data_IF_036723687824
#
_entry.id   IF_036723687824
#
_cell.length_a   1.000
_cell.length_b   1.000
_cell.length_c   1.000
_cell.angle_alpha   90.00
_cell.angle_beta   90.00
_cell.angle_gamma   90.00
#
_symmetry.space_group_name_H-M   'P 1'
#
loop_
_entity.id
_entity.type
_entity.pdbx_description
1 polymer ?
#
# COMPACT_ATOMS: atom_id res chain seq x y z
N UNK A 1 -10.77 13.84 -2.10
CA UNK A 1 -12.19 14.16 -1.08
C UNK A 1 -12.50 12.71 -0.60
N UNK A 2 -13.11 11.44 -1.33
CA UNK A 2 -13.39 10.41 -0.82
C UNK A 2 -12.35 10.01 0.33
N UNK A 3 -11.02 9.70 0.06
CA UNK A 3 -9.81 8.97 1.22
C UNK A 3 -9.59 10.45 2.46
N UNK A 4 -10.41 11.07 2.37
CA UNK A 4 -10.01 12.19 3.74
C UNK A 4 -11.63 12.58 4.29
N UNK A 5 -12.54 12.01 3.43
CA UNK A 5 -13.93 11.78 4.26
C UNK A 5 -13.76 10.51 5.52
N UNK A 6 -14.09 10.94 7.17
CA UNK A 6 -13.97 10.39 7.54
C UNK A 6 -14.66 8.60 7.46
N UNK A 7 -15.67 8.62 6.54
CA UNK A 7 -16.90 7.63 5.72
C UNK A 7 -16.04 6.35 5.97
N UNK A 8 -14.89 5.84 5.52
CA UNK A 8 -14.14 4.52 5.92
C UNK A 8 -14.11 3.91 6.82
N UNK A 9 -13.48 5.50 7.88
CA UNK A 9 -13.13 4.95 9.12
C UNK A 9 -13.99 5.06 9.90
N UNK A 10 -15.52 5.34 9.61
CA UNK A 10 -16.69 4.85 10.02
C UNK A 10 -17.20 3.90 9.80
N UNK A 11 -17.38 3.36 8.33
CA UNK A 11 -18.23 2.08 8.47
C UNK A 11 -16.71 1.30 8.70
N UNK A 12 -15.23 1.11 8.74
CA UNK A 12 -14.88 -0.07 9.46
C UNK A 12 -14.84 -0.11 10.74
N UNK A 13 -14.90 1.05 11.65
CA UNK A 13 -15.60 0.93 13.00
C UNK A 13 -16.75 0.40 13.03
N UNK A 14 -18.07 0.48 12.07
CA UNK A 14 -18.98 0.18 12.46
C UNK A 14 -19.42 -1.48 11.90
N UNK A 15 -18.60 -2.29 11.06
CA UNK A 15 -17.84 -3.53 10.56
C UNK A 15 -17.71 -4.23 12.02
N UNK A 16 -16.47 -3.55 12.58
CA UNK A 16 -16.19 -4.29 13.86
C UNK A 16 -16.77 -4.35 14.62
N UNK A 17 -17.70 -3.56 15.27
CA UNK A 17 -18.61 -3.71 16.06
C UNK A 17 -19.31 -4.93 15.83
N UNK A 18 -20.31 -4.63 14.87
CA UNK A 18 -20.93 -5.78 13.97
C UNK A 18 -20.53 -6.97 14.47
N UNK A 19 -18.78 -7.42 14.04
CA UNK A 19 -18.44 -8.43 13.96
C UNK A 19 -18.14 -9.28 15.44
N UNK A 20 -18.04 -8.07 16.44
CA UNK A 20 -17.75 -8.01 17.77
C UNK A 20 -19.52 -8.93 18.42
N UNK A 21 -20.42 -8.03 17.72
CA UNK A 21 -21.82 -8.17 18.28
C UNK A 21 -21.58 -9.75 18.22
N UNK A 22 -21.77 -10.49 16.76
CA UNK A 22 -21.93 -11.54 16.18
C UNK A 22 -21.06 -12.63 16.82
N UNK A 23 -20.09 -12.63 17.09
CA UNK A 23 -18.89 -12.91 18.48
C UNK A 23 -19.71 -13.20 19.72
N UNK A 24 -20.27 -12.04 20.29
CA UNK A 24 -21.09 -12.71 21.52
C UNK A 24 -22.46 -13.39 21.56
N UNK A 25 -22.88 -13.15 20.00
CA UNK A 25 -24.02 -13.92 19.84
C UNK A 25 -23.38 -15.46 19.29
N UNK A 26 -22.57 -15.50 18.94
CA UNK A 26 -21.80 -17.43 18.49
C UNK A 26 -21.37 -17.53 20.09
N UNK A 27 -21.14 -16.86 20.98
CA UNK A 27 -20.35 -17.50 22.28
C UNK A 27 -21.69 -17.86 22.74
N UNK A 28 -22.57 -17.10 22.62
CA UNK A 28 -24.17 -17.38 23.81
C UNK A 28 -24.15 -18.61 23.04
N UNK A 29 -25.26 -18.69 21.73
CA UNK A 29 -25.59 -19.89 21.25
C UNK A 29 -24.85 -20.93 21.41
N UNK A 30 -23.15 -20.95 21.56
CA UNK A 30 -22.79 -22.31 21.95
C UNK A 30 -22.64 -22.36 22.57
N UNK A 31 -22.81 -21.67 24.22
CA UNK A 31 -23.50 -22.07 25.57
C UNK A 31 -25.02 -22.76 25.38
N UNK A 32 -25.81 -21.93 25.01
CA UNK A 32 -27.03 -22.66 24.27
C UNK A 32 -27.11 -24.15 24.12
N UNK A 33 -25.91 -24.56 23.39
CA UNK A 33 -25.86 -25.53 22.53
C UNK A 33 -25.29 -26.70 23.70
N UNK A 34 -24.70 -26.24 24.78
CA UNK A 34 -23.69 -27.06 25.79
C UNK A 34 -25.09 -27.83 26.63
N UNK A 35 -25.41 -26.70 27.00
CA UNK A 35 -27.40 -26.69 28.00
C UNK A 35 -27.53 -27.70 27.27
N UNK A 36 -28.47 -27.76 25.73
CA UNK A 36 -29.24 -28.37 25.19
C UNK A 36 -28.73 -29.98 25.12
N UNK A 37 -27.27 -30.01 24.68
CA UNK A 37 -26.74 -31.36 24.69
C UNK A 37 -26.68 -31.91 25.98
N UNK A 38 -26.52 -31.43 26.59
CA UNK A 38 -26.67 -31.61 28.56
C UNK A 38 -28.48 -32.38 28.81
N UNK A 39 -28.74 -31.74 28.48
CA UNK A 39 -30.22 -32.07 28.83
C UNK A 39 -30.92 -33.04 27.93
N UNK A 40 -30.52 -33.28 26.57
CA UNK A 40 -30.24 -34.56 25.53
C UNK A 40 -29.74 -35.72 26.28
N UNK A 41 -28.41 -35.49 26.86
CA UNK A 41 -27.85 -36.89 27.66
C UNK A 41 -28.93 -36.99 28.59
N UNK A 42 -29.19 -36.39 29.48
CA UNK A 42 -29.95 -36.55 30.84
C UNK A 42 -31.29 -37.14 29.67
N UNK A 43 -32.08 -37.22 29.72
CA UNK A 43 -33.77 -37.42 28.54
C UNK A 43 -33.02 -39.15 27.77
N UNK A 44 -31.84 -39.29 27.06
CA UNK A 44 -30.86 -40.28 26.62
C UNK A 44 -31.45 -41.18 27.01
N UNK A 45 -30.71 -41.13 29.15
CA UNK A 45 -30.75 -41.87 30.14
C UNK A 45 -32.08 -42.21 30.58
N UNK A 46 -32.72 -41.54 30.76
CA UNK A 46 -34.22 -41.62 30.97
C UNK A 46 -34.67 -42.19 30.34
N UNK A 47 -34.60 -42.60 29.08
CA UNK A 47 -35.59 -43.39 27.59
C UNK A 47 -34.86 -44.54 28.39
N UNK A 48 -33.34 -44.62 28.46
CA UNK A 48 -32.98 -46.26 28.31
C UNK A 48 -33.34 -47.05 29.76
N UNK A 49 -33.85 -45.91 30.36
CA UNK A 49 -33.82 -46.45 31.70
C UNK A 49 -35.43 -47.52 31.80
N UNK A 50 -36.37 -46.41 30.97
CA UNK A 50 -37.90 -46.72 31.43
C UNK A 50 -37.78 -47.72 29.80
N UNK A 51 -37.00 -47.72 28.82
CA UNK A 51 -36.94 -49.00 27.62
C UNK A 51 -36.40 -50.22 28.48
N UNK A 52 -35.28 -50.43 29.49
CA UNK A 52 -35.45 -51.46 29.95
C UNK A 52 -36.10 -51.94 31.47
N UNK A 53 -37.11 -51.02 31.93
CA UNK A 53 -38.18 -50.96 32.87
C UNK A 53 -39.45 -51.65 32.35
N UNK A 54 -39.57 -51.43 30.98
CA UNK A 54 -40.68 -51.80 29.50
C UNK A 54 -40.55 -53.06 29.08
N UNK A 55 -39.16 -53.45 29.12
CA UNK A 55 -39.33 -55.00 28.68
C UNK A 55 -39.25 -55.84 29.77
N UNK A 56 -38.89 -55.39 31.30
CA UNK A 56 -39.08 -56.39 32.24
C UNK A 56 -40.85 -56.41 32.72
N UNK A 57 -41.60 -55.59 32.47
CA UNK A 57 -42.87 -55.42 31.98
C UNK A 57 -43.27 -54.91 33.34
N UNK A 58 -42.35 -53.55 34.12
CA UNK A 58 -42.91 -52.91 35.02
C UNK A 58 -43.90 -52.07 34.93
N UNK A 59 -43.90 -50.76 33.46
CA UNK A 59 -44.12 -50.04 33.31
C UNK A 59 -44.77 -50.39 31.98
N UNK A 60 -46.04 -48.89 31.23
CA UNK A 60 -46.79 -49.01 30.53
C UNK A 60 -45.98 -49.21 29.46
N UNK A 61 -45.97 -49.87 27.91
CA UNK A 61 -45.45 -49.01 26.54
C UNK A 61 -46.19 -47.88 26.01
N UNK A 62 -47.30 -47.44 27.01
CA UNK A 62 -48.10 -45.61 26.62
C UNK A 62 -46.56 -45.00 27.38
N UNK A 63 -45.96 -45.14 28.24
CA UNK A 63 -45.25 -44.31 29.24
C UNK A 63 -44.01 -44.60 28.40
N UNK A 64 -43.34 -45.27 27.69
CA UNK A 64 -41.96 -45.35 27.01
C UNK A 64 -42.55 -44.52 25.89
N UNK A 65 -43.41 -44.47 25.21
CA UNK A 65 -44.09 -43.70 24.24
C UNK A 65 -43.90 -41.92 24.36
N UNK A 66 -44.34 -41.79 25.58
CA UNK A 66 -44.74 -40.66 25.79
C UNK A 66 -42.81 -40.24 26.18
N UNK A 67 -41.65 -40.88 26.71
CA UNK A 67 -40.69 -40.77 27.22
C UNK A 67 -39.79 -40.58 25.14
N UNK A 68 -39.97 -41.09 24.89
CA UNK A 68 -39.76 -40.94 23.36
C UNK A 68 -39.86 -40.09 22.27
N UNK A 69 -41.33 -39.30 22.69
CA UNK A 69 -41.61 -37.95 22.71
C UNK A 69 -40.88 -37.02 23.37
N UNK A 70 -40.32 -37.02 24.25
CA UNK A 70 -39.82 -35.91 24.84
C UNK A 70 -38.62 -35.60 24.04
N UNK A 71 -37.59 -37.15 24.13
CA UNK A 71 -36.19 -37.59 23.63
C UNK A 71 -36.04 -37.00 22.12
N UNK A 72 -37.40 -36.90 21.30
CA UNK A 72 -37.35 -36.35 19.80
C UNK A 72 -37.66 -35.10 19.96
N UNK A 73 -38.51 -34.75 20.74
CA UNK A 73 -38.34 -33.07 20.87
C UNK A 73 -37.20 -32.32 21.56
N UNK A 74 -36.36 -32.94 22.01
CA UNK A 74 -34.79 -32.42 22.69
C UNK A 74 -33.87 -32.32 21.28
N UNK A 75 -33.78 -33.72 21.00
CA UNK A 75 -33.11 -33.99 19.56
C UNK A 75 -33.62 -32.75 18.38
N UNK A 76 -34.54 -32.27 18.05
CA UNK A 76 -35.20 -31.07 17.80
C UNK A 76 -34.62 -30.37 17.66
N UNK A 77 -34.65 -29.97 19.11
CA UNK A 77 -34.27 -27.95 19.68
C UNK A 77 -32.85 -28.31 19.48
N UNK A 78 -31.73 -29.44 19.59
CA UNK A 78 -30.35 -29.63 18.51
C UNK A 78 -30.04 -28.99 17.59
N UNK A 79 -30.96 -29.71 16.47
CA UNK A 79 -30.76 -29.54 15.22
C UNK A 79 -31.40 -27.74 14.86
N UNK A 80 -32.24 -27.20 15.78
CA UNK A 80 -32.68 -25.90 15.69
C UNK A 80 -31.44 -25.05 15.80
N UNK A 81 -31.02 -25.24 17.18
CA UNK A 81 -29.55 -24.39 17.91
C UNK A 81 -28.65 -24.88 17.04
N UNK A 82 -28.27 -26.01 16.19
CA UNK A 82 -27.08 -26.20 15.18
C UNK A 82 -27.44 -24.86 13.96
N UNK A 83 -28.80 -25.25 13.33
CA UNK A 83 -28.90 -24.17 12.50
C UNK A 83 -28.75 -23.29 12.99
N UNK A 84 -28.94 -22.79 14.11
CA UNK A 84 -28.62 -20.92 14.34
C UNK A 84 -27.24 -20.38 14.65
N UNK A 85 -26.45 -21.36 15.35
CA UNK A 85 -25.08 -21.37 14.93
C UNK A 85 -24.10 -21.45 13.51
N UNK A 86 -24.90 -22.25 12.77
CA UNK A 86 -24.30 -22.27 11.13
C UNK A 86 -24.67 -21.15 10.86
N UNK A 87 -26.12 -20.58 10.67
CA UNK A 87 -26.15 -19.11 10.04
C UNK A 87 -25.91 -18.30 11.04
N UNK A 88 -25.01 -18.26 12.37
CA UNK A 88 -24.39 -16.93 12.91
C UNK A 88 -22.93 -16.86 12.71
N UNK A 89 -22.13 -18.62 12.03
CA UNK A 89 -21.15 -18.36 11.68
C UNK A 89 -21.13 -17.68 10.08
N UNK A 90 -22.16 -18.17 9.30
CA UNK A 90 -22.17 -17.46 7.77
C UNK A 90 -22.03 -15.91 7.78
N UNK A 91 -23.29 -15.22 8.96
CA UNK A 91 -23.07 -13.99 9.06
C UNK A 91 -22.19 -13.58 9.40
N UNK A 92 -20.88 -13.96 10.04
CA UNK A 92 -19.85 -13.33 10.89
C UNK A 92 -18.50 -13.14 9.45
N UNK A 93 -18.67 -14.48 8.67
CA UNK A 93 -18.51 -14.68 7.22
C UNK A 93 -18.45 -13.85 6.43
N UNK A 94 -19.67 -13.38 6.32
CA UNK A 94 -20.29 -12.23 4.96
C UNK A 94 -19.80 -10.69 5.73
N UNK A 95 -19.76 -10.43 7.14
CA UNK A 95 -19.12 -9.44 7.78
C UNK A 95 -17.57 -9.47 7.20
N UNK A 96 -17.08 -10.54 7.54
CA UNK A 96 -14.99 -10.73 7.08
C UNK A 96 -15.29 -9.77 5.60
N UNK A 97 -16.15 -10.75 5.28
CA UNK A 97 -15.49 -10.60 3.90
C UNK A 97 -16.12 -8.76 3.44
N UNK A 98 -17.17 -8.11 3.86
CA UNK A 98 -17.47 -6.71 3.64
C UNK A 98 -16.21 -5.81 4.30
N UNK A 99 -15.74 -6.30 5.43
CA UNK A 99 -14.05 -5.86 5.81
C UNK A 99 -13.13 -5.58 5.05
N UNK A 100 -12.66 -6.89 4.15
CA UNK A 100 -11.54 -7.09 3.13
C UNK A 100 -11.93 -6.44 1.75
N UNK A 101 -13.07 -6.66 1.35
CA UNK A 101 -13.41 -5.83 0.25
C UNK A 101 -13.19 -4.28 0.37
N UNK A 102 -13.90 -3.65 1.66
CA UNK A 102 -13.35 -2.39 1.75
C UNK A 102 -11.74 -2.01 2.18
N UNK A 103 -11.19 -2.97 2.75
CA UNK A 103 -9.73 -2.27 2.74
C UNK A 103 -9.11 -2.24 1.39
N UNK A 104 -9.51 -3.58 0.57
CA UNK A 104 -9.11 -3.41 -1.29
C UNK A 104 -9.72 -2.42 -1.78
N UNK A 105 -10.89 -1.76 -1.57
CA UNK A 105 -10.75 -0.83 -1.89
C UNK A 105 -10.37 0.42 -1.99
N UNK A 106 -9.99 1.09 -0.47
CA UNK A 106 -9.00 1.61 -0.27
C UNK A 106 -7.91 1.80 -0.83
N UNK A 107 -7.34 0.51 -0.51
CA UNK A 107 -5.71 0.20 -1.33
C UNK A 107 -5.85 0.59 -2.72
N UNK A 108 -6.51 0.27 -3.64
CA UNK A 108 -7.28 0.53 -4.84
C UNK A 108 -7.22 1.87 -5.55
N UNK A 109 -8.03 2.87 -4.41
CA UNK A 109 -7.98 4.09 -4.68
C UNK A 109 -6.73 4.77 -4.39
N UNK A 110 -5.61 4.51 -2.99
CA UNK A 110 -5.03 4.94 -3.30
C UNK A 110 -3.45 5.02 -4.14
N UNK A 111 -3.69 3.82 -4.66
CA UNK A 111 -2.90 3.22 -5.61
C UNK A 111 -3.00 4.40 -7.23
N UNK A 112 -4.47 4.22 -7.66
CA UNK A 112 -5.14 5.50 -8.62
C UNK A 112 -4.10 6.55 -8.46
N UNK A 113 -4.95 7.02 -7.10
CA UNK A 113 -4.48 8.37 -6.62
C UNK A 113 -2.85 8.80 -6.63
N UNK A 114 -1.62 7.58 -5.97
CA UNK A 114 -0.59 7.77 -6.34
C UNK A 114 0.15 7.81 -7.86
N UNK A 115 -0.75 6.69 -8.71
CA UNK A 115 0.10 6.65 -10.09
C UNK A 115 -0.73 8.36 -10.93
N UNK A 116 -2.09 8.58 -10.32
CA UNK A 116 -2.38 9.91 -10.73
C UNK A 116 -1.25 11.41 -10.68
N UNK A 117 -0.87 11.00 -9.49
CA UNK A 117 0.34 12.07 -8.90
C UNK A 117 1.56 11.95 -9.54
N UNK A 118 2.26 10.36 -9.79
CA UNK A 118 3.16 10.60 -10.78
C UNK A 118 3.25 11.03 -11.50
N UNK A 119 1.75 10.83 -12.73
CA UNK A 119 2.15 11.25 -13.71
C UNK A 119 2.00 12.73 -14.21
N UNK A 120 0.89 13.11 -13.18
CA UNK A 120 1.09 14.86 -12.91
C UNK A 120 2.58 15.46 -12.84
N UNK A 121 3.15 15.18 -11.88
CA UNK A 121 4.95 15.33 -11.53
C UNK A 121 5.30 14.97 -12.77
N UNK A 122 5.33 13.94 -13.51
CA UNK A 122 6.26 14.11 -14.72
C UNK A 122 5.49 14.99 -15.67
N UNK A 123 4.51 14.75 -16.22
CA UNK A 123 4.29 15.76 -17.02
C UNK A 123 4.41 17.69 -16.83
N UNK A 124 4.58 17.62 -15.37
CA UNK A 124 4.79 18.89 -15.36
C UNK A 124 6.58 19.23 -15.33
N UNK A 125 6.99 18.31 -14.82
CA UNK A 125 8.76 18.20 -15.18
C UNK A 125 8.81 18.45 -16.64
N UNK A 126 8.29 17.76 -17.69
CA UNK A 126 8.29 17.70 -18.82
C UNK A 126 8.41 18.83 -19.45
N UNK A 127 7.13 19.71 -18.73
CA UNK A 127 6.62 21.63 -19.48
C UNK A 127 7.88 21.57 -19.00
N UNK A 128 8.52 22.01 -17.67
CA UNK A 128 9.42 22.78 -16.84
C UNK A 128 10.84 22.93 -18.06
N UNK A 129 11.09 21.36 -18.53
CA UNK A 129 11.96 21.73 -19.33
C UNK A 129 11.85 22.05 -20.49
N UNK A 130 10.78 22.00 -20.86
CA UNK A 130 10.46 22.59 -22.18
C UNK A 130 10.67 23.92 -22.39
N UNK A 131 9.65 24.71 -21.25
CA UNK A 131 9.45 25.99 -21.49
C UNK A 131 10.20 26.66 -20.38
N UNK A 132 10.83 26.22 -19.25
CA UNK A 132 11.84 27.24 -18.50
C UNK A 132 13.46 27.15 -18.73
N UNK A 133 13.96 27.69 -19.04
CA UNK A 133 14.97 27.29 -19.25
C UNK A 133 15.81 27.73 -17.14
N UNK A 134 16.36 26.90 -17.07
CA UNK A 134 16.74 26.53 -15.54
C UNK A 134 18.42 26.84 -15.94
N UNK A 135 19.38 27.01 -14.76
CA UNK A 135 20.62 27.43 -14.73
C UNK A 135 21.14 25.53 -13.89
N UNK A 136 21.82 24.86 -14.55
CA UNK A 136 22.31 23.76 -14.05
C UNK A 136 23.23 23.55 -12.00
N UNK A 137 23.49 24.46 -12.31
CA UNK A 137 24.81 25.07 -11.18
C UNK A 137 24.85 26.42 -10.70
N UNK A 138 25.14 26.88 -9.70
CA UNK A 138 25.26 28.29 -9.27
C UNK A 138 26.40 28.73 -10.15
N UNK A 139 26.28 30.17 -10.55
CA UNK A 139 27.58 30.60 -11.54
C UNK A 139 27.46 31.95 -12.21
N UNK A 140 27.85 32.54 -12.28
CA UNK A 140 27.96 33.55 -13.44
C UNK A 140 27.63 33.23 -15.03
N UNK A 141 26.19 33.94 -15.49
CA UNK A 141 25.49 33.46 -16.93
C UNK A 141 26.64 34.58 -17.80
N UNK A 142 26.92 33.81 -18.60
CA UNK A 142 27.17 34.70 -19.95
C UNK A 142 26.33 34.14 -21.16
N UNK A 143 26.09 35.09 -22.33
CA UNK A 143 25.24 35.05 -23.44
C UNK A 143 26.33 35.15 -24.46
N UNK A 144 25.79 33.82 -25.39
CA UNK A 144 26.58 33.84 -26.36
C UNK A 144 26.64 34.61 -27.51
N UNK A 145 25.53 35.49 -27.91
CA UNK A 145 24.42 35.99 -28.57
C UNK A 145 24.06 37.06 -28.08
N UNK A 146 23.88 38.40 -28.71
CA UNK A 146 22.99 39.13 -28.43
C UNK A 146 21.50 39.18 -28.66
N UNK A 147 20.54 38.91 -27.60
CA UNK A 147 19.28 37.99 -27.41
C UNK A 147 18.19 39.40 -27.57
N UNK A 148 17.09 39.57 -28.07
CA UNK A 148 15.97 40.52 -28.28
C UNK A 148 14.73 39.54 -27.75
N UNK A 149 14.49 40.69 -27.06
CA UNK A 149 12.79 40.39 -27.23
C UNK A 149 11.72 39.36 -28.08
N UNK A 150 11.13 38.52 -28.03
CA UNK A 150 10.17 38.04 -28.86
C UNK A 150 11.09 37.39 -30.18
N UNK A 151 12.67 37.18 -29.90
CA UNK A 151 13.04 36.66 -31.20
C UNK A 151 12.96 35.31 -31.35
N UNK A 152 12.73 34.67 -32.70
CA UNK A 152 12.74 33.77 -33.08
C UNK A 152 14.17 33.01 -32.69
N UNK A 153 13.69 31.75 -32.45
CA UNK A 153 15.43 31.06 -32.19
C UNK A 153 15.16 29.58 -32.84
N UNK A 154 16.16 29.06 -33.24
CA UNK A 154 16.15 27.93 -34.12
C UNK A 154 16.53 26.72 -32.54
N UNK A 155 15.68 25.51 -33.25
CA UNK A 155 16.06 24.17 -31.91
C UNK A 155 17.34 23.76 -32.04
N UNK A 156 18.45 24.10 -30.78
CA UNK A 156 19.51 23.69 -29.90
C UNK A 156 20.00 24.59 -30.56
N UNK A 157 20.28 26.28 -30.54
CA UNK A 157 21.15 27.23 -30.91
C UNK A 157 21.12 27.55 -29.13
N UNK A 158 22.61 27.41 -28.56
CA UNK A 158 23.46 27.67 -27.07
C UNK A 158 23.11 29.41 -27.56
N UNK A 159 22.18 29.67 -26.02
CA UNK A 159 21.89 30.77 -25.72
C UNK A 159 23.16 31.64 -24.34
N UNK A 160 22.94 30.47 -23.68
CA UNK A 160 24.13 31.14 -22.53
C UNK A 160 24.59 29.91 -21.77
N UNK A 161 25.99 30.08 -21.18
CA UNK A 161 26.02 29.07 -20.29
C UNK A 161 26.46 29.91 -19.08
N UNK A 162 26.53 28.79 -17.88
CA UNK A 162 27.51 29.07 -16.39
C UNK A 162 28.10 28.90 -16.06
N UNK A 163 29.24 29.88 -16.02
CA UNK A 163 30.61 29.97 -15.52
C UNK A 163 30.62 29.49 -14.00
N UNK A 164 30.76 28.32 -13.14
CA UNK A 164 31.14 27.99 -11.73
C UNK A 164 31.74 29.11 -11.17
N UNK A 165 30.83 29.07 -9.65
CA UNK A 165 32.45 30.07 -9.08
C UNK A 165 33.79 29.76 -8.29
N UNK A 166 33.94 28.56 -8.77
CA UNK A 166 34.90 28.00 -8.66
C UNK A 166 35.65 27.34 -9.66
N UNK A 167 36.27 28.01 -10.29
CA UNK A 167 36.91 26.96 -11.99
C UNK A 167 38.46 27.03 -11.91
N UNK A 168 39.11 25.77 -11.55
CA UNK A 168 40.43 25.31 -12.26
C UNK A 168 40.48 25.15 -13.83
N UNK A 169 41.28 26.12 -13.95
CA UNK A 169 41.18 26.53 -15.40
C UNK A 169 42.25 24.81 -15.56
N UNK A 170 41.91 24.53 -17.09
CA UNK A 170 43.00 22.94 -17.81
C UNK A 170 43.45 23.90 -19.18
N UNK A 171 44.88 23.70 -19.51
CA UNK A 171 45.14 24.03 -20.94
C UNK A 171 45.07 22.40 -21.52
N UNK A 172 44.77 22.46 -23.19
CA UNK A 172 44.98 21.46 -23.62
C UNK A 172 45.83 21.84 -24.62
N UNK A 173 47.03 20.76 -24.83
CA UNK A 173 48.27 21.05 -25.93
C UNK A 173 48.40 19.90 -26.44
N UNK A 174 48.82 20.39 -27.64
CA UNK A 174 48.94 19.15 -28.67
C UNK A 174 50.44 18.86 -29.19
N UNK A 175 51.36 18.04 -28.73
CA UNK A 175 52.32 17.90 -28.98
C UNK A 175 52.73 17.19 -30.34
N UNK A 176 53.32 17.57 -31.11
CA UNK A 176 53.88 16.73 -32.05
C UNK A 176 54.75 15.46 -32.29
N UNK A 177 54.80 14.64 -33.07
CA UNK A 177 55.44 13.44 -32.51
C UNK A 177 56.98 13.31 -32.21
N UNK A 178 57.76 14.50 -33.25
CA UNK A 178 59.02 14.93 -32.35
C UNK A 178 59.31 15.37 -31.01
N UNK A 179 58.08 15.87 -30.37
CA UNK A 179 58.54 16.68 -28.76
C UNK A 179 57.83 15.91 -27.56
N UNK A 180 57.06 14.31 -28.37
CA UNK A 180 56.50 14.00 -27.18
C UNK A 180 56.93 13.19 -26.37
N UNK A 181 58.56 12.67 -25.99
CA UNK A 181 58.74 12.18 -25.66
C UNK A 181 59.90 12.84 -24.64
N UNK A 182 59.89 14.10 -24.49
CA UNK A 182 60.25 15.26 -24.19
C UNK A 182 59.51 15.57 -22.88
N UNK A 183 58.06 15.03 -22.88
CA UNK A 183 57.52 15.79 -21.96
C UNK A 183 56.81 14.63 -20.59
N UNK A 184 56.75 15.22 -19.89
CA UNK A 184 56.74 14.31 -18.69
C UNK A 184 55.53 14.60 -17.72
N UNK A 185 55.16 13.82 -16.83
CA UNK A 185 54.09 14.03 -16.01
C UNK A 185 54.04 15.58 -14.75
N UNK A 186 53.67 16.34 -14.19
CA UNK A 186 53.89 17.08 -13.43
C UNK A 186 54.89 18.14 -13.76
N UNK A 187 55.40 18.27 -14.64
CA UNK A 187 56.37 19.22 -15.68
C UNK A 187 55.64 20.62 -15.57
N UNK A 188 56.78 21.36 -15.30
CA UNK A 188 55.82 23.32 -15.23
C UNK A 188 56.28 23.50 -16.93
N UNK A 189 54.76 24.42 -17.08
CA UNK A 189 54.70 24.71 -18.44
C UNK A 189 54.66 26.40 -18.54
N UNK A 190 54.99 26.39 -18.62
CA UNK A 190 55.21 28.32 -19.24
C UNK A 190 54.20 28.80 -20.45
N UNK A 191 53.08 29.58 -20.01
CA UNK A 191 52.52 29.90 -20.83
C UNK A 191 52.76 31.12 -21.52
N UNK A 192 52.36 31.71 -22.54
CA UNK A 192 52.80 33.02 -23.00
C UNK A 192 51.51 33.12 -23.79
N UNK A 193 50.86 34.27 -23.46
CA UNK A 193 49.40 34.73 -24.08
C UNK A 193 49.99 35.87 -25.06
N UNK A 194 49.05 35.50 -26.54
CA UNK A 194 48.93 36.27 -27.51
C UNK A 194 48.68 37.79 -27.19
N UNK A 195 49.45 38.85 -27.28
CA UNK A 195 48.80 40.38 -26.96
C UNK A 195 49.04 40.59 -25.56
N UNK A 196 50.04 40.24 -24.73
CA UNK A 196 50.92 40.14 -23.26
C UNK A 196 52.20 40.06 -23.24
N UNK A 197 52.86 40.84 -23.35
CA UNK A 197 54.14 40.74 -23.62
C UNK A 197 54.99 40.32 -22.49
N UNK A 198 56.01 39.44 -22.32
CA UNK A 198 56.32 38.33 -21.20
C UNK A 198 56.95 39.33 -20.72
N UNK A 199 57.80 40.13 -21.17
CA UNK A 199 58.91 41.01 -21.00
C UNK A 199 58.16 42.21 -20.16
N UNK A 200 57.03 42.46 -19.90
CA UNK A 200 55.81 43.46 -18.94
C UNK A 200 55.21 42.69 -18.22
N UNK A 201 54.77 41.67 -18.42
CA UNK A 201 53.54 40.77 -17.77
C UNK A 201 54.08 39.66 -16.76
N UNK A 202 55.13 39.20 -17.50
CA UNK A 202 55.73 38.01 -16.79
C UNK A 202 55.52 36.51 -18.08
N UNK A 203 55.39 35.06 -17.12
CA UNK A 203 55.01 33.85 -18.07
C UNK A 203 54.26 33.64 -16.44
N UNK A 204 53.08 33.19 -16.97
CA UNK A 204 52.01 32.07 -16.27
C UNK A 204 52.07 30.44 -16.20
#
# INVERSE_FOLDING_TARGET
>A
EVLQSGYYQQKKRALYTDLSYLNQLKNNLARQNKLLHEEYEVQTTDFKAKDHLTKEKVIAPLELNQEKGKLLLKEQGLEQMTAQLINSNVASHNKQKELLDLQKYVSDQRIKFQAALLNLKSKTEDWIKRFVLAAPQDGKLFFTSFLQENQLLSANTELFYVQPASTSYYGSLTAGQNGIGKVTANQEVLIRLQGYPSEQFGYI
#
